data_IF_660718724352
#
_entry.id   IF_660718724352
#
_cell.length_a   1.000
_cell.length_b   1.000
_cell.length_c   1.000
_cell.angle_alpha   90.00
_cell.angle_beta   90.00
_cell.angle_gamma   90.00
#
_symmetry.space_group_name_H-M   'P 1'
#
loop_
_entity.id
_entity.type
_entity.pdbx_description
1 polymer ?
#
# COMPACT_ATOMS: atom_id res chain seq x y z
N UNK A 1 -18.48 -21.45 -68.69
CA UNK A 1 -18.88 -20.80 -68.06
C UNK A 1 -19.58 -20.96 -66.90
N UNK A 2 -19.27 -21.06 -65.79
CA UNK A 2 -19.58 -21.40 -64.47
C UNK A 2 -20.03 -19.48 -63.68
N UNK A 3 -21.57 -19.95 -63.47
CA UNK A 3 -21.85 -18.83 -62.35
C UNK A 3 -22.50 -19.29 -61.39
N UNK A 4 -22.29 -19.30 -60.25
CA UNK A 4 -22.29 -19.47 -58.93
C UNK A 4 -23.39 -18.40 -58.27
N UNK A 5 -24.17 -18.89 -58.04
CA UNK A 5 -25.40 -18.25 -56.96
C UNK A 5 -24.98 -17.62 -55.97
N UNK A 6 -24.38 -16.79 -55.23
CA UNK A 6 -24.71 -16.84 -53.75
C UNK A 6 -26.04 -16.87 -53.04
N UNK A 7 -26.53 -16.64 -52.55
CA UNK A 7 -27.50 -16.20 -51.62
C UNK A 7 -27.09 -15.08 -50.26
N UNK A 8 -27.50 -13.93 -50.54
CA UNK A 8 -27.63 -12.80 -49.71
C UNK A 8 -28.16 -13.25 -48.16
N UNK A 9 -27.52 -12.92 -46.97
CA UNK A 9 -28.09 -12.41 -46.02
C UNK A 9 -27.87 -11.24 -45.30
N UNK A 10 -28.93 -10.67 -45.17
CA UNK A 10 -28.54 -8.94 -44.38
C UNK A 10 -29.14 -9.26 -43.06
N UNK A 11 -28.65 -8.70 -41.56
CA UNK A 11 -28.89 -8.34 -40.72
C UNK A 11 -29.23 -9.10 -39.36
N UNK A 12 -28.77 -8.78 -38.16
CA UNK A 12 -28.09 -7.42 -37.58
C UNK A 12 -27.00 -7.21 -36.77
N UNK A 13 -26.56 -6.34 -35.95
CA UNK A 13 -26.19 -6.05 -34.55
C UNK A 13 -24.87 -7.08 -33.89
N UNK A 14 -23.66 -6.63 -34.22
CA UNK A 14 -22.24 -7.27 -34.05
C UNK A 14 -21.98 -7.01 -32.59
N UNK A 15 -22.22 -8.26 -32.14
CA UNK A 15 -21.50 -8.54 -30.92
C UNK A 15 -20.22 -9.08 -31.77
N UNK A 16 -18.91 -8.96 -31.59
CA UNK A 16 -17.71 -9.39 -32.63
C UNK A 16 -17.56 -10.81 -31.64
N UNK A 17 -16.91 -12.26 -32.28
CA UNK A 17 -17.06 -13.14 -31.37
C UNK A 17 -15.58 -13.09 -30.90
N UNK A 18 -14.96 -13.29 -29.84
CA UNK A 18 -13.63 -13.29 -29.25
C UNK A 18 -12.97 -14.74 -29.65
N UNK A 19 -13.53 -15.56 -30.06
CA UNK A 19 -13.28 -16.63 -30.41
C UNK A 19 -12.32 -16.67 -32.18
N UNK A 20 -12.80 -15.48 -32.60
CA UNK A 20 -11.67 -15.56 -33.95
C UNK A 20 -10.44 -14.34 -34.09
N UNK A 21 -10.67 -14.04 -33.32
CA UNK A 21 -9.29 -13.61 -32.57
C UNK A 21 -8.27 -14.09 -32.17
N UNK A 22 -8.78 -15.36 -31.38
CA UNK A 22 -7.67 -16.26 -30.28
C UNK A 22 -7.24 -17.20 -31.43
N UNK A 23 -8.52 -17.65 -32.80
CA UNK A 23 -7.46 -18.56 -33.50
C UNK A 23 -6.89 -17.62 -34.60
N UNK A 24 -6.97 -16.88 -34.87
CA UNK A 24 -6.03 -15.57 -35.54
C UNK A 24 -4.81 -15.38 -34.84
N UNK A 25 -4.90 -14.86 -33.75
CA UNK A 25 -3.24 -14.78 -32.73
C UNK A 25 -2.57 -16.21 -32.72
N UNK A 26 -3.64 -17.59 -32.75
CA UNK A 26 -2.15 -18.56 -32.26
C UNK A 26 -1.86 -18.55 -33.85
N UNK A 27 -2.75 -18.37 -34.74
CA UNK A 27 -1.82 -18.65 -36.34
C UNK A 27 -0.63 -17.45 -36.31
N UNK A 28 -0.57 -16.41 -35.97
CA UNK A 28 0.36 -15.14 -35.76
C UNK A 28 1.25 -16.14 -34.64
N UNK A 29 1.84 -16.44 -34.00
CA UNK A 29 2.34 -17.30 -33.19
C UNK A 29 3.20 -17.77 -34.21
N UNK A 30 2.84 -18.90 -35.01
CA UNK A 30 3.22 -20.22 -35.31
C UNK A 30 3.73 -19.98 -36.93
N UNK A 31 3.47 -18.21 -37.02
CA UNK A 31 4.36 -17.72 -38.59
C UNK A 31 5.82 -16.81 -38.13
N UNK A 32 5.76 -16.92 -37.19
CA UNK A 32 7.78 -15.91 -36.83
C UNK A 32 8.08 -17.20 -37.02
N UNK A 33 9.31 -17.01 -38.09
CA UNK A 33 10.67 -17.56 -38.27
C UNK A 33 11.12 -17.40 -37.19
N UNK A 34 11.76 -18.95 -36.38
CA UNK A 34 12.64 -19.04 -35.63
C UNK A 34 13.93 -18.14 -36.39
N UNK A 35 14.34 -17.19 -35.44
CA UNK A 35 15.74 -16.85 -35.81
C UNK A 35 16.20 -16.62 -34.22
N UNK A 36 16.44 -18.03 -34.15
CA UNK A 36 17.48 -18.14 -33.38
C UNK A 36 18.56 -17.74 -33.41
N UNK A 37 19.77 -17.31 -33.20
CA UNK A 37 20.67 -16.38 -32.79
C UNK A 37 20.89 -14.82 -33.32
N UNK A 38 20.78 -14.26 -32.61
CA UNK A 38 21.33 -12.78 -32.44
C UNK A 38 20.77 -11.60 -30.74
N UNK A 39 19.51 -12.43 -30.23
CA UNK A 39 19.01 -11.29 -28.98
C UNK A 39 19.30 -12.07 -27.32
N UNK A 40 19.82 -13.29 -27.50
CA UNK A 40 20.34 -13.68 -25.97
C UNK A 40 21.74 -12.60 -25.70
N UNK A 41 22.15 -12.16 -26.29
CA UNK A 41 23.36 -11.22 -26.40
C UNK A 41 22.91 -10.15 -25.56
N UNK A 42 21.65 -9.55 -25.70
CA UNK A 42 21.69 -7.95 -24.94
C UNK A 42 20.84 -8.36 -23.72
N UNK A 43 20.84 -9.36 -23.18
CA UNK A 43 19.63 -9.62 -21.69
C UNK A 43 21.07 -10.32 -21.26
N UNK A 44 22.07 -10.69 -21.12
CA UNK A 44 23.14 -11.58 -20.81
C UNK A 44 24.94 -10.24 -20.70
N UNK A 45 23.95 -9.24 -21.01
CA UNK A 45 25.79 -8.10 -21.60
C UNK A 45 25.38 -6.94 -20.00
N UNK A 46 24.42 -7.12 -19.18
CA UNK A 46 24.53 -6.55 -17.61
C UNK A 46 25.29 -7.36 -17.03
N UNK A 47 25.45 -9.10 -16.76
CA UNK A 47 25.99 -9.62 -15.91
C UNK A 47 27.37 -10.19 -16.17
N UNK A 48 28.06 -8.96 -16.85
CA UNK A 48 29.80 -9.49 -16.72
C UNK A 48 30.86 -7.60 -16.36
N UNK A 49 30.24 -7.28 -15.65
CA UNK A 49 31.10 -6.44 -15.26
C UNK A 49 31.86 -7.22 -13.67
N UNK A 50 33.16 -7.95 -14.49
CA UNK A 50 34.22 -8.12 -14.03
C UNK A 50 34.43 -8.18 -12.21
N UNK A 51 34.70 -9.31 -12.02
CA UNK A 51 35.37 -9.58 -10.37
C UNK A 51 36.30 -8.54 -10.04
N UNK A 52 36.33 -7.66 -9.35
CA UNK A 52 36.84 -7.13 -8.22
C UNK A 52 36.43 -7.04 -6.94
N UNK A 53 37.81 -8.02 -6.44
CA UNK A 53 37.22 -7.99 -5.11
C UNK A 53 36.49 -6.57 -4.07
N UNK A 54 35.67 -6.61 -2.85
CA UNK A 54 34.93 -5.71 -2.27
C UNK A 54 35.92 -5.02 -2.05
N UNK A 55 36.33 -4.00 -2.18
CA UNK A 55 37.53 -3.42 -0.81
C UNK A 55 36.58 -2.72 -0.27
N UNK A 56 35.08 -2.12 -0.12
CA UNK A 56 34.57 -1.08 0.63
C UNK A 56 33.36 -1.55 1.56
N UNK A 57 33.56 -1.60 2.55
CA UNK A 57 32.42 -2.18 3.47
C UNK A 57 30.97 -2.39 2.66
N UNK A 58 30.47 -1.02 2.27
CA UNK A 58 29.20 -1.21 0.60
C UNK A 58 29.08 -1.94 0.44
N UNK A 59 29.76 -2.55 -0.06
CA UNK A 59 29.72 -3.71 -1.59
C UNK A 59 29.62 -4.93 -0.84
N UNK A 60 30.11 -5.20 0.45
CA UNK A 60 30.56 -6.31 1.28
C UNK A 60 29.16 -6.48 2.15
N UNK A 61 28.40 -5.36 2.63
CA UNK A 61 26.97 -5.49 2.70
C UNK A 61 25.85 -5.55 2.07
N UNK A 62 26.03 -5.18 0.95
CA UNK A 62 25.37 -5.30 -0.39
C UNK A 62 25.07 -7.18 -1.20
N UNK A 63 26.53 -7.16 -1.00
CA UNK A 63 26.80 -8.79 -1.17
C UNK A 63 25.71 -9.54 -0.15
N UNK A 64 26.23 -9.50 1.09
CA UNK A 64 25.77 -10.23 2.38
C UNK A 64 23.97 -9.98 2.12
N UNK A 65 23.48 -8.51 2.13
CA UNK A 65 22.06 -8.52 1.59
C UNK A 65 21.49 -9.31 0.03
N UNK A 66 22.18 -8.85 -0.63
CA UNK A 66 21.90 -10.25 -1.26
C UNK A 66 21.87 -11.25 -1.86
N UNK A 67 22.01 -12.04 -0.35
CA UNK A 67 22.20 -13.35 0.14
C UNK A 67 21.55 -13.30 1.04
N UNK A 68 21.14 -12.84 2.03
CA UNK A 68 20.22 -12.96 2.59
C UNK A 68 18.72 -12.55 2.24
N UNK A 69 18.74 -11.95 1.21
CA UNK A 69 17.17 -11.16 0.09
C UNK A 69 17.29 -11.67 -0.96
N UNK A 70 17.33 -12.72 -2.04
CA UNK A 70 17.43 -12.86 -3.36
C UNK A 70 16.36 -12.39 -4.12
N UNK A 71 16.89 -11.82 -5.26
CA UNK A 71 16.12 -10.84 -6.15
C UNK A 71 15.23 -11.83 -6.75
N UNK A 72 13.62 -11.58 -6.30
CA UNK A 72 12.85 -11.97 -6.98
C UNK A 72 12.17 -13.30 -5.95
N UNK A 73 12.82 -13.37 -4.87
CA UNK A 73 12.77 -14.60 -3.96
C UNK A 73 11.52 -14.28 -2.95
N UNK A 74 10.98 -15.48 -2.37
CA UNK A 74 9.82 -15.41 -0.88
C UNK A 74 10.00 -13.96 -0.50
N UNK A 75 11.34 -14.04 0.13
CA UNK A 75 11.76 -13.25 1.88
C UNK A 75 11.84 -11.96 1.22
N UNK A 76 11.88 -11.43 -0.57
CA UNK A 76 11.65 -9.94 -1.27
C UNK A 76 10.71 -9.87 -1.14
N UNK A 77 9.59 -10.57 -2.10
CA UNK A 77 8.31 -10.48 -2.33
C UNK A 77 7.34 -10.39 -1.01
N UNK A 78 7.80 -11.09 -0.06
CA UNK A 78 6.92 -10.91 1.68
C UNK A 78 6.97 -9.54 1.40
N UNK A 79 8.36 -9.29 1.82
CA UNK A 79 9.06 -7.90 2.47
C UNK A 79 8.75 -6.66 1.50
N UNK A 80 8.27 -6.40 0.24
CA UNK A 80 8.18 -5.70 -0.58
C UNK A 80 6.75 -5.35 -0.46
N UNK A 81 5.65 -6.18 -0.46
CA UNK A 81 4.71 -6.72 -0.03
C UNK A 81 3.83 -6.03 1.56
N UNK A 82 4.63 -6.34 2.35
CA UNK A 82 4.53 -6.21 4.02
C UNK A 82 4.76 -4.62 3.85
N UNK A 83 5.94 -3.89 3.27
CA UNK A 83 6.54 -2.48 3.78
C UNK A 83 5.47 -1.76 3.06
N UNK A 84 4.84 -2.07 1.83
CA UNK A 84 3.78 -0.70 1.65
C UNK A 84 2.24 -1.13 2.10
N UNK A 85 1.90 -2.30 2.92
CA UNK A 85 0.78 -2.27 3.58
C UNK A 85 1.59 -1.88 5.03
N UNK A 86 2.20 -2.15 5.65
CA UNK A 86 2.91 -1.38 6.94
C UNK A 86 3.64 0.30 7.17
N UNK A 87 2.47 0.89 6.63
CA UNK A 87 2.76 2.34 6.16
C UNK A 87 2.62 2.99 7.61
N UNK A 88 2.09 4.59 7.11
CA UNK A 88 1.49 4.85 8.31
C UNK A 88 0.52 4.63 9.17
N UNK A 89 -0.71 3.88 8.55
CA UNK A 89 -1.83 3.74 9.06
C UNK A 89 -1.78 2.71 10.25
N UNK A 90 -0.55 1.71 10.74
CA UNK A 90 -0.37 1.45 11.83
C UNK A 90 -0.14 1.99 13.22
N UNK A 91 0.32 3.27 13.17
CA UNK A 91 0.38 4.49 13.98
C UNK A 91 -1.52 4.85 14.52
N UNK A 92 -2.36 5.02 13.63
CA UNK A 92 -3.64 5.45 13.75
C UNK A 92 -4.78 3.99 14.72
N UNK A 93 -4.26 2.65 14.27
CA UNK A 93 -5.10 1.92 14.74
C UNK A 93 -5.51 1.84 15.93
N UNK A 94 -4.52 2.25 16.71
CA UNK A 94 -4.84 1.89 18.68
C UNK A 94 -6.25 3.05 18.19
N UNK A 95 -6.19 4.36 18.44
CA UNK A 95 -7.26 5.07 17.94
C UNK A 95 -8.62 4.62 17.03
N UNK A 96 -8.42 4.13 16.18
CA UNK A 96 -9.50 3.49 15.27
C UNK A 96 -10.03 2.37 16.59
N UNK A 97 -9.40 1.94 17.23
CA UNK A 97 -9.99 0.80 17.77
C UNK A 97 -10.14 1.28 19.26
N UNK A 98 -9.98 2.36 19.68
CA UNK A 98 -10.81 3.24 21.05
C UNK A 98 -12.00 4.30 20.26
N UNK A 99 -12.20 4.09 18.90
CA UNK A 99 -13.60 4.78 18.40
C UNK A 99 -14.51 3.53 18.14
N UNK A 100 -14.26 2.24 17.81
CA UNK A 100 -14.77 0.74 17.51
C UNK A 100 -15.38 0.16 18.21
N UNK A 101 -14.36 -0.04 19.86
CA UNK A 101 -14.07 -0.99 20.37
C UNK A 101 -12.96 -2.06 20.16
N UNK A 102 -12.19 -2.59 21.27
CA UNK A 102 -10.79 -3.52 20.87
C UNK A 102 -11.42 -4.95 20.00
N UNK A 103 -12.59 -5.61 20.34
CA UNK A 103 -13.00 -6.88 19.87
C UNK A 103 -13.50 -6.45 18.49
N UNK A 104 -14.12 -5.49 18.40
CA UNK A 104 -14.85 -5.52 16.75
C UNK A 104 -13.58 -4.79 15.81
N UNK A 105 -12.45 -4.28 16.40
CA UNK A 105 -10.92 -4.10 16.18
C UNK A 105 -10.18 -5.35 15.39
N UNK A 106 -10.53 -6.58 16.64
CA UNK A 106 -9.70 -7.69 16.06
C UNK A 106 -10.92 -8.06 14.83
N UNK A 107 -12.39 -8.34 14.75
CA UNK A 107 -12.81 -8.70 14.09
C UNK A 107 -12.60 -7.80 12.54
N UNK A 108 -12.88 -6.37 12.42
CA UNK A 108 -12.23 -5.90 11.49
C UNK A 108 -10.80 -6.34 10.83
N UNK A 109 -10.47 -6.26 11.94
CA UNK A 109 -8.57 -6.86 11.30
C UNK A 109 -8.28 -8.32 10.50
N UNK A 110 -9.09 -9.31 11.10
CA UNK A 110 -9.39 -10.76 10.76
C UNK A 110 -9.79 -10.87 9.33
N UNK A 111 -11.06 -10.08 9.49
CA UNK A 111 -11.89 -10.18 7.78
C UNK A 111 -10.90 -9.36 6.77
N UNK A 112 -10.89 -8.05 7.37
CA UNK A 112 -9.93 -7.30 6.14
C UNK A 112 -8.71 -8.38 5.55
N UNK A 113 -8.26 -9.14 6.43
CA UNK A 113 -6.47 -9.88 6.06
C UNK A 113 -7.49 -10.88 5.37
N UNK A 114 -8.83 -11.60 5.64
CA UNK A 114 -8.98 -12.75 4.83
C UNK A 114 -9.51 -12.27 3.29
N UNK A 115 -10.02 -11.36 3.44
CA UNK A 115 -10.51 -10.21 2.04
C UNK A 115 -9.65 -10.00 0.86
N UNK A 116 -8.33 -9.40 1.75
CA UNK A 116 -7.38 -9.06 0.89
C UNK A 116 -6.44 -10.36 0.62
N UNK A 117 -6.26 -11.13 1.26
CA UNK A 117 -5.41 -12.05 0.87
C UNK A 117 -6.29 -12.81 -0.23
N UNK A 118 -7.39 -12.94 -0.50
CA UNK A 118 -8.23 -13.54 -1.33
C UNK A 118 -8.56 -12.38 -2.41
N UNK A 119 -8.16 -11.38 -2.81
CA UNK A 119 -7.90 -10.17 -3.12
C UNK A 119 -6.73 -10.39 -4.28
N UNK A 120 -5.71 -10.51 -3.85
CA UNK A 120 -4.34 -10.60 -4.09
C UNK A 120 -4.17 -12.29 -5.17
N UNK A 121 -4.90 -13.16 -4.38
CA UNK A 121 -4.60 -14.46 -5.27
C UNK A 121 -5.81 -13.97 -6.46
N UNK A 122 -7.12 -13.63 -6.32
CA UNK A 122 -7.67 -13.29 -7.56
C UNK A 122 -7.03 -12.33 -8.84
N UNK A 123 -6.20 -11.52 -7.92
CA UNK A 123 -5.69 -10.41 -9.04
C UNK A 123 -4.87 -11.04 -9.40
N UNK A 124 -3.79 -12.07 -8.87
CA UNK A 124 -3.02 -12.74 -9.17
C UNK A 124 -3.29 -14.09 -10.32
N UNK A 125 -4.31 -14.53 -10.19
CA UNK A 125 -5.06 -15.14 -11.51
C UNK A 125 -5.49 -14.51 -12.83
N UNK A 126 -6.07 -12.96 -12.34
CA UNK A 126 -6.26 -12.23 -13.63
C UNK A 126 -5.23 -11.84 -14.89
N UNK A 127 -3.54 -11.93 -13.77
CA UNK A 127 -2.52 -11.31 -14.48
C UNK A 127 -2.11 -12.48 -14.49
N UNK A 128 -2.09 -13.58 -14.47
CA UNK A 128 -1.30 -14.65 -15.19
C UNK A 128 -2.37 -15.11 -15.99
N UNK A 129 -3.42 -14.89 -16.69
CA UNK A 129 -4.38 -15.46 -17.46
C UNK A 129 -4.18 -14.04 -18.91
N UNK A 130 -3.76 -12.60 -18.48
CA UNK A 130 -3.85 -12.07 -19.41
C UNK A 130 -2.59 -10.98 -19.76
N UNK A 131 -1.60 -12.05 -19.25
CA UNK A 131 -0.41 -11.53 -19.19
C UNK A 131 -0.18 -9.54 -18.94
N UNK A 132 -0.81 -8.81 -18.04
CA UNK A 132 -0.79 -7.57 -18.09
C UNK A 132 0.17 -7.01 -16.78
N UNK A 133 0.86 -5.91 -16.78
CA UNK A 133 1.44 -5.29 -16.08
C UNK A 133 1.39 -4.35 -15.31
N UNK A 134 0.47 -3.98 -14.90
CA UNK A 134 -0.66 -2.85 -14.79
C UNK A 134 -1.85 -2.67 -14.52
N UNK A 135 -2.09 -2.00 -12.92
CA UNK A 135 -3.59 -2.31 -12.44
C UNK A 135 -4.62 -1.22 -13.98
N UNK A 136 -3.75 -0.13 -14.79
CA UNK A 136 -4.37 0.79 -15.27
C UNK A 136 -4.82 -0.04 -16.42
N UNK A 137 -4.17 -0.95 -17.37
CA UNK A 137 -3.68 -1.69 -18.42
C UNK A 137 -5.15 -2.91 -17.79
N UNK A 138 -4.91 -3.34 -16.76
CA UNK A 138 -6.27 -4.54 -16.62
C UNK A 138 -7.40 -3.89 -16.70
N UNK A 139 -7.79 -2.64 -15.67
CA UNK A 139 -8.98 -2.27 -16.40
C UNK A 139 -9.47 -1.66 -17.30
N UNK A 140 -8.20 -1.43 -17.99
CA UNK A 140 -8.70 -0.91 -20.06
C UNK A 140 -9.44 -2.41 -20.21
N UNK A 141 -8.21 -3.43 -20.18
CA UNK A 141 -8.86 -4.87 -20.94
C UNK A 141 -9.84 -5.17 -20.73
N UNK A 142 -10.67 -5.39 -19.51
CA UNK A 142 -11.59 -6.22 -18.81
C UNK A 142 -12.48 -5.43 -18.85
N UNK A 143 -12.45 -4.07 -18.72
CA UNK A 143 -13.97 -3.28 -18.34
C UNK A 143 -14.07 -2.42 -19.39
N UNK A 144 -13.13 -1.36 -19.59
CA UNK A 144 -12.95 -0.60 -21.18
C UNK A 144 -12.28 0.53 -20.81
N UNK A 145 -11.97 0.96 -21.80
CA UNK A 145 -11.03 2.37 -22.09
C UNK A 145 -11.62 3.44 -21.53
N UNK A 146 -12.52 3.55 -20.51
CA UNK A 146 -12.86 5.06 -19.35
C UNK A 146 -12.74 4.36 -18.02
N UNK A 147 -12.42 3.32 -18.12
CA UNK A 147 -12.44 2.22 -16.61
C UNK A 147 -10.87 2.64 -15.93
N UNK A 148 -9.73 2.51 -17.04
CA UNK A 148 -8.86 2.88 -16.66
C UNK A 148 -8.06 4.01 -16.38
N UNK A 149 -8.83 4.90 -16.46
CA UNK A 149 -8.76 6.76 -16.20
C UNK A 149 -9.25 6.76 -14.27
N UNK A 150 -10.74 6.06 -14.30
CA UNK A 150 -11.23 5.78 -13.13
C UNK A 150 -10.32 5.37 -12.15
N UNK A 151 -9.48 3.55 -12.45
CA UNK A 151 -8.86 3.29 -11.45
C UNK A 151 -7.26 3.85 -11.40
N UNK A 152 -6.69 4.78 -12.41
CA UNK A 152 -5.36 5.72 -12.13
C UNK A 152 -6.00 6.58 -10.90
N UNK A 153 -7.26 7.43 -10.95
CA UNK A 153 -7.35 8.24 -10.15
C UNK A 153 -7.67 8.04 -8.48
N UNK A 154 -8.23 6.54 -8.57
CA UNK A 154 -8.94 5.77 -7.25
C UNK A 154 -7.36 5.68 -6.61
N UNK A 155 -6.31 4.74 -7.39
CA UNK A 155 -4.45 4.58 -6.72
C UNK A 155 -3.83 5.75 -6.70
N UNK A 156 -4.42 6.84 -7.77
CA UNK A 156 -3.51 8.50 -7.38
C UNK A 156 -3.80 8.83 -6.06
N UNK A 157 -5.62 8.93 -5.38
CA UNK A 157 -5.89 9.44 -4.22
C UNK A 157 -5.62 9.10 -3.23
N UNK A 158 -5.79 7.62 -3.14
CA UNK A 158 -4.45 6.27 -2.47
C UNK A 158 -3.15 6.75 -2.31
N UNK A 159 -2.40 7.29 -2.75
CA UNK A 159 -1.09 7.46 -3.30
C UNK A 159 -0.73 9.01 -2.32
N UNK A 160 -1.42 9.57 -2.72
CA UNK A 160 -1.72 11.17 -2.73
C UNK A 160 -1.76 11.11 -1.08
N UNK A 161 -3.10 11.05 -0.54
CA UNK A 161 -3.53 10.72 1.08
C UNK A 161 -2.20 9.71 1.80
N UNK A 162 -1.72 8.74 1.55
CA UNK A 162 -0.87 8.02 1.98
C UNK A 162 0.07 9.17 2.17
N UNK A 163 0.96 9.49 1.32
CA UNK A 163 1.86 10.70 1.28
C UNK A 163 1.63 12.22 2.09
N UNK A 164 0.49 12.30 2.30
CA UNK A 164 0.02 13.70 3.51
C UNK A 164 0.32 12.83 4.67
N UNK A 165 -0.25 11.67 5.23
CA UNK A 165 0.00 10.87 6.42
C UNK A 165 1.16 10.85 6.89
N UNK A 166 2.12 10.68 5.36
CA UNK A 166 3.85 10.34 6.57
C UNK A 166 4.57 11.65 6.69
N UNK A 167 3.87 12.57 6.02
CA UNK A 167 4.28 14.21 6.19
C UNK A 167 3.73 14.49 7.61
N UNK A 168 2.22 14.47 8.06
CA UNK A 168 1.83 14.54 9.13
C UNK A 168 2.47 13.45 10.35
N UNK A 169 2.64 12.33 10.35
CA UNK A 169 3.84 11.25 11.22
C UNK A 169 5.13 11.99 11.41
N UNK A 170 5.21 12.81 10.32
CA UNK A 170 6.84 13.27 10.53
C UNK A 170 6.71 14.46 11.38
N UNK A 171 5.37 15.00 11.62
CA UNK A 171 5.19 16.21 12.54
C UNK A 171 5.22 15.52 14.11
N UNK A 172 4.18 14.28 13.58
CA UNK A 172 3.79 13.54 15.03
C UNK A 172 5.17 13.24 15.83
N UNK A 173 6.29 12.64 15.00
CA UNK A 173 7.48 12.10 15.88
C UNK A 173 8.25 13.27 16.54
N UNK A 174 7.93 14.64 15.74
CA UNK A 174 9.26 15.39 15.93
C UNK A 174 8.54 16.41 17.22
N UNK A 175 7.17 16.36 17.62
CA UNK A 175 6.05 16.80 18.61
C UNK A 175 6.50 16.56 19.59
N UNK A 176 6.52 15.42 20.61
CA UNK A 176 7.26 14.61 21.58
C UNK A 176 8.71 14.82 21.56
N UNK A 177 9.50 15.07 20.90
CA UNK A 177 10.83 15.17 21.13
C UNK A 177 10.87 16.73 21.19
N UNK A 178 10.32 17.21 20.64
CA UNK A 178 10.28 18.91 21.11
C UNK A 178 10.00 19.44 22.23
N UNK A 179 8.76 18.21 22.83
CA UNK A 179 8.40 19.24 23.97
C UNK A 179 9.21 18.83 25.08
N UNK A 180 9.24 17.57 25.48
CA UNK A 180 10.06 16.92 26.03
C UNK A 180 11.34 17.23 26.57
N UNK A 181 12.35 17.35 25.38
CA UNK A 181 13.60 17.80 25.61
C UNK A 181 14.04 18.97 26.28
N UNK A 182 15.13 18.72 27.16
CA UNK A 182 15.51 19.93 27.53
C UNK A 182 16.71 20.89 27.09
N UNK A 183 15.80 22.18 27.18
CA UNK A 183 16.98 23.32 26.33
C UNK A 183 16.39 23.52 24.68
N UNK A 184 14.97 23.39 24.39
CA UNK A 184 14.37 23.02 22.86
C UNK A 184 14.22 25.10 23.29
N UNK A 185 14.47 25.70 22.10
CA UNK A 185 13.84 27.00 22.25
C UNK A 185 12.11 27.07 22.36
N UNK A 186 11.72 28.19 22.93
CA UNK A 186 10.40 27.99 22.72
C UNK A 186 9.43 28.21 21.28
N UNK A 187 9.86 29.04 20.48
CA UNK A 187 9.61 28.92 19.33
C UNK A 187 9.46 27.52 18.64
N UNK A 188 10.32 26.31 18.81
CA UNK A 188 10.31 25.16 18.35
C UNK A 188 9.31 24.49 18.93
N UNK A 189 8.61 24.23 20.16
CA UNK A 189 7.65 24.10 20.70
C UNK A 189 6.38 24.49 20.26
N UNK A 190 6.20 25.80 19.61
CA UNK A 190 5.03 26.21 19.09
C UNK A 190 4.75 25.59 17.26
N UNK A 191 4.09 25.41 17.51
CA UNK A 191 3.07 24.57 16.19
C UNK A 191 3.80 25.78 14.33
N UNK A 192 4.20 26.57 14.88
CA UNK A 192 4.81 27.47 13.50
C UNK A 192 6.32 26.77 13.98
N UNK A 193 6.84 26.38 14.87
CA UNK A 193 8.26 25.99 14.72
C UNK A 193 8.47 24.71 14.63
N UNK A 194 7.53 24.25 14.73
CA UNK A 194 7.07 22.77 14.76
C UNK A 194 6.77 22.01 13.11
N UNK A 195 6.01 23.51 12.40
CA UNK A 195 5.76 23.50 11.18
C UNK A 195 7.01 23.49 10.70
N UNK A 196 7.60 24.40 10.52
CA UNK A 196 9.17 24.80 10.01
C UNK A 196 10.06 23.50 9.72
N UNK A 197 10.30 22.68 11.32
CA UNK A 197 10.83 21.70 11.29
C UNK A 197 10.21 20.48 10.94
N UNK A 198 9.24 19.95 10.30
CA UNK A 198 8.60 19.24 9.43
C UNK A 198 8.94 19.33 8.29
N UNK A 199 9.04 20.40 7.55
CA UNK A 199 9.42 21.44 6.58
C UNK A 199 11.15 21.43 5.83
N UNK A 200 11.58 21.34 7.02
CA UNK A 200 12.72 21.27 6.99
C UNK A 200 13.41 19.32 6.88
N UNK A 201 12.92 18.84 7.73
CA UNK A 201 13.22 17.10 7.10
C UNK A 201 12.31 16.63 5.90
N UNK A 202 11.34 17.25 5.54
CA UNK A 202 10.76 17.10 4.36
C UNK A 202 11.72 17.73 3.35
N UNK A 203 12.66 19.03 3.21
CA UNK A 203 13.69 19.42 2.19
C UNK A 203 14.73 18.71 1.81
N UNK A 204 15.21 18.34 3.39
CA UNK A 204 16.47 17.78 3.62
C UNK A 204 16.46 16.27 3.10
N UNK A 205 15.46 15.58 3.81
CA UNK A 205 15.20 13.82 3.40
C UNK A 205 14.88 14.02 2.55
N UNK A 206 13.34 13.65 2.87
CA UNK A 206 12.19 13.34 2.09
C UNK A 206 11.98 13.52 0.30
N UNK A 207 12.37 15.10 0.02
CA UNK A 207 12.20 15.63 -0.93
C UNK A 207 13.34 15.19 -1.88
N UNK A 208 14.81 14.46 -1.98
CA UNK A 208 15.45 14.27 -2.41
C UNK A 208 15.41 12.88 -2.77
N UNK A 209 14.82 12.02 -1.48
CA UNK A 209 14.36 10.62 -1.92
C UNK A 209 13.97 10.72 -3.37
N UNK A 210 12.76 11.24 -3.29
CA UNK A 210 11.72 11.40 -4.41
C UNK A 210 12.17 11.96 -6.29
N UNK A 211 13.49 12.55 -6.01
CA UNK A 211 14.11 13.18 -7.04
C UNK A 211 14.37 12.01 -8.31
N UNK A 212 15.00 11.05 -7.66
CA UNK A 212 15.30 9.83 -8.89
C UNK A 212 13.91 9.26 -10.01
N UNK A 213 14.19 9.33 -10.97
CA UNK A 213 13.35 8.65 -12.02
C UNK A 213 13.56 7.23 -11.61
N UNK A 214 13.75 6.32 -11.40
CA UNK A 214 14.35 5.02 -10.77
C UNK A 214 15.00 4.56 -9.36
N UNK A 215 14.65 3.73 -8.71
CA UNK A 215 14.67 4.05 -7.16
C UNK A 215 14.86 1.61 -7.24
N UNK A 216 16.14 1.62 -7.56
CA UNK A 216 16.59 0.09 -8.20
C UNK A 216 17.21 -0.72 -6.73
N UNK A 217 17.22 0.00 -5.61
CA UNK A 217 17.19 -0.26 -4.40
C UNK A 217 16.05 -0.54 -3.66
N UNK A 218 14.94 -0.68 -3.74
CA UNK A 218 13.36 -1.05 -3.12
C UNK A 218 13.48 -2.19 -2.13
N UNK A 219 14.42 -3.24 -3.08
CA UNK A 219 13.82 -4.44 -2.59
C UNK A 219 14.80 -4.34 -0.40
N UNK A 220 15.85 -3.42 -0.78
CA UNK A 220 16.91 -3.58 0.46
C UNK A 220 15.55 -2.72 1.44
N UNK A 221 15.31 -1.20 1.17
CA UNK A 221 15.03 -0.51 1.77
C UNK A 221 13.17 -1.06 2.24
N UNK A 222 12.87 -1.75 1.38
CA UNK A 222 11.39 -2.79 2.21
C UNK A 222 12.15 -3.49 3.28
N UNK A 223 12.79 -3.90 3.07
CA UNK A 223 13.45 -5.15 3.84
C UNK A 223 13.68 -4.23 5.41
N UNK A 224 14.75 -3.31 5.23
CA UNK A 224 14.59 -2.55 6.33
C UNK A 224 13.61 -1.84 7.29
N UNK A 225 12.81 -1.41 6.30
CA UNK A 225 11.81 -0.84 6.51
C UNK A 225 10.81 -1.61 7.78
N UNK A 226 10.54 -2.71 6.91
CA UNK A 226 9.95 -3.74 8.30
C UNK A 226 10.22 -4.06 9.27
N UNK A 227 11.74 -4.14 9.49
CA UNK A 227 12.59 -4.35 10.07
C UNK A 227 12.28 -3.22 11.95
N UNK A 228 12.43 -1.84 11.34
CA UNK A 228 11.87 -0.94 11.83
C UNK A 228 10.78 -1.06 12.24
N UNK A 229 9.34 -1.88 11.85
CA UNK A 229 8.26 -1.52 12.49
C UNK A 229 8.02 -2.38 13.08
N UNK A 230 8.63 -3.52 12.73
CA UNK A 230 8.92 -5.20 14.04
C UNK A 230 9.59 -4.40 14.79
N UNK A 231 10.30 -3.46 15.50
CA UNK A 231 11.04 -3.24 16.23
C UNK A 231 9.92 -2.34 17.17
N UNK A 232 9.70 -1.17 16.64
CA UNK A 232 8.54 -0.20 17.38
C UNK A 232 7.39 -0.88 17.95
N UNK A 233 7.17 -2.46 17.15
CA UNK A 233 5.89 -3.13 17.78
C UNK A 233 6.93 -3.92 19.34
N UNK A 234 7.60 -4.35 19.14
CA UNK A 234 8.23 -4.80 20.23
C UNK A 234 8.46 -3.55 21.24
N UNK A 235 8.97 -2.79 21.17
CA UNK A 235 9.03 -1.45 21.97
C UNK A 235 7.57 -0.91 22.48
N UNK A 236 6.30 -1.03 22.12
CA UNK A 236 4.65 -1.13 22.62
C UNK A 236 4.58 -1.87 23.36
N UNK A 237 4.67 -3.00 23.19
CA UNK A 237 4.88 -4.50 24.01
C UNK A 237 5.40 -4.16 25.46
N UNK A 238 6.84 -3.92 25.22
CA UNK A 238 7.43 -3.77 26.68
C UNK A 238 7.11 -2.38 27.18
N UNK A 239 6.89 -1.65 26.73
CA UNK A 239 6.13 -0.32 27.54
C UNK A 239 5.13 -0.52 27.59
N UNK A 240 4.40 -1.23 26.84
CA UNK A 240 2.81 -1.49 27.84
C UNK A 240 2.88 -2.46 29.03
N UNK A 241 3.77 -3.51 28.74
CA UNK A 241 4.07 -4.54 30.01
C UNK A 241 4.62 -3.34 31.08
N UNK A 242 5.58 -2.44 30.75
CA UNK A 242 6.37 -1.55 32.09
C UNK A 242 5.05 -1.08 33.37
N UNK A 243 3.76 -0.39 32.12
CA UNK A 243 3.25 0.37 32.52
C UNK A 243 1.85 -0.89 33.59
N UNK A 244 2.00 -2.05 33.26
CA UNK A 244 1.14 -2.92 34.28
C UNK A 244 0.07 -3.16 33.49
N UNK A 245 0.06 -3.15 32.50
CA UNK A 245 -1.43 -2.39 31.95
C UNK A 245 -2.96 -2.15 32.54
N UNK A 246 -2.74 -1.06 32.94
CA UNK A 246 -3.70 -0.55 34.66
C UNK A 246 -5.04 0.08 33.99
N UNK A 247 -4.98 0.15 32.70
CA UNK A 247 -6.43 0.40 32.24
C UNK A 247 -6.42 -0.48 31.46
N UNK A 248 -6.51 -1.91 31.81
CA UNK A 248 -7.21 -3.19 31.31
C UNK A 248 -7.78 -3.43 32.53
N UNK A 249 -7.58 -3.38 33.55
CA UNK A 249 -8.39 -3.43 35.15
C UNK A 249 -9.44 -2.60 35.37
N UNK A 250 -9.44 -1.31 34.51
CA UNK A 250 -10.41 -0.10 34.95
C UNK A 250 -9.62 0.76 35.80
N UNK A 251 -8.52 0.58 36.02
CA UNK A 251 -7.92 1.35 37.55
C UNK A 251 -7.18 2.87 37.22
N UNK A 252 -6.94 3.11 36.05
CA UNK A 252 -6.50 4.01 35.31
C UNK A 252 -7.28 5.41 34.84
N UNK A 253 -8.85 5.57 35.20
CA UNK A 253 -9.53 6.31 34.41
C UNK A 253 -9.71 6.11 32.88
N UNK A 254 -9.18 6.19 32.19
CA UNK A 254 -9.22 5.92 30.92
C UNK A 254 -9.26 3.99 30.59
N UNK A 255 -10.61 3.69 30.78
CA UNK A 255 -10.77 2.40 30.64
C UNK A 255 -10.92 2.23 28.99
N UNK A 256 -10.36 0.62 28.73
CA UNK A 256 -10.68 0.06 27.14
C UNK A 256 -12.12 -0.17 27.15
N UNK A 257 -12.55 0.46 25.73
CA UNK A 257 -14.03 0.03 25.57
C UNK A 257 -13.57 -1.38 24.64
N UNK A 258 -14.75 -2.26 25.04
CA UNK A 258 -14.70 -3.88 24.16
C UNK A 258 -15.31 -3.58 22.77
N UNK A 259 -16.81 -2.54 23.34
CA UNK A 259 -17.33 -2.81 22.03
C UNK A 259 -18.62 -1.15 22.54
N UNK A 260 -18.28 -0.24 21.00
CA UNK A 260 -18.90 0.29 20.85
C UNK A 260 -20.17 0.16 20.22
N UNK A 261 -21.63 0.66 20.56
CA UNK A 261 -22.65 0.90 20.02
C UNK A 261 -23.01 2.04 18.61
N UNK A 262 -23.86 1.67 18.24
CA UNK A 262 -24.37 2.42 17.04
C UNK A 262 -23.24 3.04 16.19
N UNK A 263 -23.39 4.12 15.32
CA UNK A 263 -22.51 4.65 14.41
C UNK A 263 -20.55 5.25 15.34
N UNK A 264 -20.40 4.73 16.39
CA UNK A 264 -19.13 4.60 16.77
C UNK A 264 -18.35 3.67 16.55
N UNK A 265 -18.94 2.22 16.06
CA UNK A 265 -18.55 0.94 15.79
C UNK A 265 -17.84 0.94 14.36
N UNK A 266 -18.55 2.26 13.75
CA UNK A 266 -17.98 1.81 12.46
C UNK A 266 -17.04 3.19 12.31
N UNK A 267 -16.47 3.42 12.95
CA UNK A 267 -15.62 4.98 12.48
C UNK A 267 -14.04 4.63 12.29
N UNK A 268 -13.77 3.33 13.19
CA UNK A 268 -12.71 2.98 12.83
C UNK A 268 -12.74 2.32 11.61
N UNK A 269 -13.50 2.34 10.79
CA UNK A 269 -13.43 0.96 9.61
C UNK A 269 -12.20 1.42 8.30
N UNK A 270 -12.57 2.61 8.20
CA UNK A 270 -11.62 3.30 7.45
C UNK A 270 -10.33 2.99 7.18
N UNK A 271 -9.35 3.07 8.69
CA UNK A 271 -8.42 3.66 9.11
C UNK A 271 -7.87 2.16 8.82
N UNK A 272 -8.56 1.02 9.41
CA UNK A 272 -8.40 -0.45 9.38
C UNK A 272 -8.03 -1.08 7.66
N UNK A 273 -9.13 -0.54 6.52
CA UNK A 273 -8.75 -0.56 5.71
C UNK A 273 -7.99 0.01 4.88
N UNK A 274 -7.67 1.43 5.17
CA UNK A 274 -6.55 1.73 4.73
C UNK A 274 -5.13 1.00 5.03
N UNK A 275 -4.92 0.63 6.48
CA UNK A 275 -3.97 -0.23 6.81
C UNK A 275 -3.40 -1.45 6.17
N UNK A 276 -4.33 -2.15 5.00
CA UNK A 276 -4.31 -3.48 4.65
C UNK A 276 -4.29 -3.01 3.08
N UNK A 277 -4.09 -1.62 2.63
CA UNK A 277 -4.09 -1.66 1.37
C UNK A 277 -2.40 -2.19 0.83
N UNK A 278 -2.47 -2.96 0.09
CA UNK A 278 -0.97 -3.02 -0.56
C UNK A 278 -1.28 -3.85 -2.02
N UNK A 279 -2.40 -3.85 -2.72
CA UNK A 279 -2.86 -4.19 -3.59
C UNK A 279 -2.30 -3.26 -5.34
N UNK A 280 -1.81 -2.10 -4.28
CA UNK A 280 -0.97 -0.78 -5.42
C UNK A 280 -0.03 -1.42 -5.92
N UNK A 281 1.07 -2.25 -5.84
CA UNK A 281 2.19 -2.48 -5.83
C UNK A 281 2.23 -4.10 -6.29
N UNK A 282 1.17 -5.03 -6.22
CA UNK A 282 1.14 -6.31 -6.36
C UNK A 282 1.67 -6.68 -7.85
N UNK A 283 1.28 -6.15 -8.72
CA UNK A 283 1.75 -5.88 -10.28
C UNK A 283 3.18 -6.04 -10.32
N UNK A 284 3.92 -4.79 -9.71
CA UNK A 284 4.95 -4.78 -10.00
C UNK A 284 5.87 -6.09 -9.05
N UNK A 285 5.15 -6.67 -7.69
CA UNK A 285 5.68 -7.45 -7.28
C UNK A 285 5.52 -9.17 -7.67
N UNK A 286 4.32 -9.21 -8.29
CA UNK A 286 4.25 -10.44 -9.22
C UNK A 286 5.00 -10.40 -10.23
N UNK A 287 5.52 -9.66 -11.12
CA UNK A 287 6.19 -9.91 -12.18
C UNK A 287 7.75 -9.63 -12.07
N UNK A 288 8.35 -9.40 -10.62
CA UNK A 288 9.76 -9.32 -9.90
C UNK A 288 9.65 -10.19 -9.43
N UNK A 289 8.88 -11.65 -9.56
CA UNK A 289 9.12 -13.08 -9.06
C UNK A 289 10.02 -13.82 -9.79
N UNK A 290 10.66 -14.34 -8.99
CA UNK A 290 11.79 -15.35 -9.66
C UNK A 290 10.69 -16.44 -10.27
N UNK A 291 10.02 -17.39 -9.04
CA UNK A 291 9.08 -18.50 -9.72
C UNK A 291 7.46 -18.06 -9.75
N UNK A 292 7.17 -17.40 -10.89
CA UNK A 292 5.88 -16.39 -11.35
C UNK A 292 5.02 -18.29 -11.11
N UNK A 293 4.03 -18.45 -10.69
CA UNK A 293 2.75 -18.41 -10.74
C UNK A 293 1.40 -17.77 -9.52
N UNK A 294 0.38 -18.19 -10.07
CA UNK A 294 -0.87 -18.10 -9.02
C UNK A 294 -0.27 -18.63 -7.16
N UNK A 295 -0.49 -19.87 -7.81
CA UNK A 295 -0.01 -20.66 -6.07
C UNK A 295 0.94 -19.65 -5.29
N UNK A 296 2.51 -19.45 -6.24
CA UNK A 296 3.25 -18.98 -5.12
C UNK A 296 2.94 -17.71 -4.81
N UNK A 297 2.46 -16.51 -5.76
CA UNK A 297 2.07 -15.53 -5.29
C UNK A 297 0.81 -15.32 -4.13
N UNK A 298 -0.21 -16.39 -4.30
CA UNK A 298 -1.11 -16.77 -3.06
C UNK A 298 -0.26 -16.61 -2.00
N UNK A 299 0.65 -17.21 -1.73
CA UNK A 299 1.50 -17.89 -0.23
C UNK A 299 2.46 -17.12 0.16
N UNK A 300 3.11 -16.12 -0.62
CA UNK A 300 4.04 -15.12 -0.72
C UNK A 300 3.25 -13.86 0.22
N UNK A 301 1.86 -13.46 -0.93
CA UNK A 301 0.76 -12.53 -0.23
C UNK A 301 -0.20 -12.95 1.10
N UNK A 302 0.09 -14.07 1.43
CA UNK A 302 -0.80 -14.47 2.58
C UNK A 302 0.31 -14.58 3.71
N UNK A 303 1.74 -14.71 3.55
CA UNK A 303 2.74 -14.39 4.29
C UNK A 303 2.54 -13.32 4.77
N UNK A 304 3.21 -12.22 4.05
CA UNK A 304 2.66 -11.00 4.23
C UNK A 304 1.71 -10.31 4.56
N UNK A 305 0.56 -10.54 4.31
CA UNK A 305 -0.49 -10.09 5.33
C UNK A 305 -0.76 -10.50 6.41
N UNK A 306 -0.57 -12.17 6.72
CA UNK A 306 -0.49 -12.71 8.20
C UNK A 306 0.97 -11.88 8.99
N UNK A 307 2.07 -11.34 8.37
CA UNK A 307 3.15 -10.72 8.88
C UNK A 307 2.18 -9.42 9.18
N UNK A 308 1.62 -8.72 8.47
CA UNK A 308 1.25 -7.46 8.76
C UNK A 308 0.12 -7.41 9.96
N UNK A 309 -1.06 -8.56 9.90
CA UNK A 309 -1.94 -8.88 10.99
C UNK A 309 -1.49 -8.88 12.25
N UNK A 310 -0.41 -9.80 12.75
CA UNK A 310 -0.09 -9.65 13.83
C UNK A 310 0.34 -8.65 14.35
N UNK A 311 1.21 -7.71 13.62
CA UNK A 311 1.98 -6.45 14.17
C UNK A 311 0.86 -5.64 14.54
N UNK A 312 -0.27 -5.51 13.31
CA UNK A 312 -1.50 -4.48 13.76
C UNK A 312 -2.07 -5.29 15.16
N UNK A 313 -2.38 -6.57 15.47
CA UNK A 313 -3.36 -7.22 16.62
C UNK A 313 -2.14 -6.69 17.86
N UNK A 314 -0.74 -7.04 17.64
CA UNK A 314 -0.08 -6.65 18.91
C UNK A 314 0.24 -4.87 19.16
N UNK A 315 0.10 -4.46 17.66
CA UNK A 315 -0.28 -2.43 18.03
C UNK A 315 -1.79 -2.14 18.71
N UNK A 316 -2.58 -2.12 18.28
CA UNK A 316 -3.66 -2.27 18.89
C UNK A 316 -4.08 -2.87 19.81
N UNK A 317 -3.53 -3.99 20.41
CA UNK A 317 -3.68 -4.69 21.99
C UNK A 317 -2.83 -3.72 22.68
N UNK A 318 -1.37 -3.56 22.30
CA UNK A 318 -0.81 -3.16 23.77
C UNK A 318 -1.08 -1.38 23.51
N UNK A 319 -0.94 -1.05 22.48
CA UNK A 319 -1.34 0.53 22.22
C UNK A 319 -2.34 0.52 22.72
N UNK A 320 -3.86 0.01 22.66
CA UNK A 320 -4.63 1.05 23.20
C UNK A 320 -4.75 0.43 24.74
N UNK A 321 -4.05 -1.02 24.81
CA UNK A 321 -4.35 -1.25 26.94
C UNK A 321 -3.04 -0.67 27.68
N UNK A 322 -2.02 0.49 26.65
CA UNK A 322 -1.49 1.36 27.83
C UNK A 322 -1.95 2.48 27.89
N UNK A 323 -2.98 3.15 26.85
CA UNK A 323 -3.42 4.42 27.04
C UNK A 323 -5.09 4.75 27.53
N UNK A 324 -5.50 3.15 26.68
CA UNK A 324 -6.98 3.77 26.71
C UNK A 324 -7.67 4.48 25.99
N UNK A 325 -8.61 5.22 26.52
CA UNK A 325 -9.62 6.29 25.91
C UNK A 325 -8.96 7.60 25.87
N UNK A 326 -7.57 7.73 25.92
CA UNK A 326 -6.90 8.72 25.94
C UNK A 326 -6.20 8.80 24.05
N UNK A 327 -6.11 8.04 23.74
CA UNK A 327 -5.83 7.13 22.13
C UNK A 327 -6.66 7.88 21.35
N UNK A 328 -6.44 9.07 20.75
CA UNK A 328 -7.83 9.50 20.06
C UNK A 328 -6.84 9.95 18.89
N UNK A 329 -5.62 10.32 18.78
CA UNK A 329 -5.02 10.51 17.33
C UNK A 329 -3.60 9.14 17.05
N UNK A 330 -2.34 9.70 16.31
CA UNK A 330 -0.94 9.20 16.25
C UNK A 330 -0.71 8.53 17.87
N UNK A 331 -0.78 7.62 17.62
CA UNK A 331 0.16 6.72 18.99
C UNK A 331 1.49 7.15 19.38
N UNK A 332 1.89 7.41 18.33
CA UNK A 332 3.39 8.04 18.54
C UNK A 332 3.32 9.62 19.28
N UNK A 333 2.32 10.22 19.74
CA UNK A 333 2.01 11.54 19.97
C UNK A 333 1.82 11.19 22.04
N UNK A 334 1.99 10.29 22.25
CA UNK A 334 1.63 9.29 23.67
C UNK A 334 2.46 8.85 24.44
N UNK A 335 3.59 8.91 23.34
CA UNK A 335 5.28 8.93 23.99
C UNK A 335 6.12 9.73 24.86
N UNK A 336 7.05 9.36 25.18
CA UNK A 336 8.31 10.56 25.58
C UNK A 336 9.06 9.83 25.04
N UNK A 337 9.80 10.43 23.58
CA UNK A 337 10.96 9.36 23.88
C UNK A 337 12.04 10.04 24.03
N UNK A 338 12.06 11.65 24.91
CA UNK A 338 13.43 11.82 25.47
C UNK A 338 13.57 10.88 27.21
N UNK A 339 12.94 10.55 27.55
CA UNK A 339 12.97 9.86 28.77
C UNK A 339 13.59 8.18 28.77
N UNK A 340 13.37 7.56 27.57
CA UNK A 340 13.56 6.29 27.38
C UNK A 340 13.96 6.02 26.17
N UNK A 341 15.54 5.80 25.94
CA UNK A 341 15.75 5.61 24.72
C UNK A 341 15.78 4.16 23.54
N UNK A 342 15.07 3.31 24.22
CA UNK A 342 14.13 2.64 23.49
C UNK A 342 12.81 2.94 22.83
N UNK A 343 12.07 4.04 23.10
CA UNK A 343 10.99 4.98 22.56
C UNK A 343 11.76 5.91 21.84
N UNK A 344 13.39 6.52 22.17
CA UNK A 344 13.98 6.95 20.85
C UNK A 344 14.12 6.37 20.14
N UNK A 345 14.98 5.10 19.87
CA UNK A 345 15.18 4.70 18.89
C UNK A 345 14.00 3.76 18.33
N UNK A 346 12.96 3.78 18.56
CA UNK A 346 11.62 3.69 18.17
C UNK A 346 11.11 4.60 17.03
N UNK A 347 11.40 5.65 17.19
CA UNK A 347 11.02 6.77 16.46
C UNK A 347 11.75 7.12 15.37
N UNK A 348 12.86 6.88 16.11
CA UNK A 348 14.50 7.20 14.88
C UNK A 348 14.35 5.94 13.78
N UNK A 349 13.51 4.77 13.95
CA UNK A 349 13.04 3.56 13.06
C UNK A 349 12.17 4.19 12.33
N UNK A 350 11.04 4.45 12.98
CA UNK A 350 9.83 4.69 12.21
C UNK A 350 9.91 6.25 11.59
N UNK A 351 10.89 6.93 11.81
CA UNK A 351 11.21 7.75 10.71
C UNK A 351 11.72 7.43 9.65
N UNK A 352 12.76 7.16 9.42
CA UNK A 352 13.60 6.15 8.61
C UNK A 352 12.32 5.60 7.57
N UNK A 353 11.36 4.07 8.56
CA UNK A 353 10.90 3.74 7.61
C UNK A 353 9.65 5.09 6.89
N UNK A 354 9.39 5.75 7.29
CA UNK A 354 8.24 6.99 6.94
C UNK A 354 8.92 7.61 5.65
N UNK A 355 10.16 7.73 5.71
CA UNK A 355 10.78 8.62 4.61
C UNK A 355 11.13 7.85 3.71
N UNK A 356 10.89 6.47 3.55
CA UNK A 356 11.28 5.42 2.94
C UNK A 356 9.98 4.90 2.01
N UNK A 357 8.46 4.84 2.38
CA UNK A 357 7.29 4.77 2.17
C UNK A 357 6.49 6.27 1.89
N UNK A 358 7.25 7.35 2.13
CA UNK A 358 6.88 8.11 1.38
C UNK A 358 7.72 8.61 -0.07
N UNK A 359 8.74 7.99 0.01
CA UNK A 359 9.74 7.86 -1.57
C UNK A 359 8.75 6.87 -2.03
N UNK A 360 8.26 5.94 -1.64
CA UNK A 360 7.35 4.65 -2.82
C UNK A 360 6.17 5.32 -3.29
N UNK A 361 5.70 5.79 -2.59
CA UNK A 361 4.07 6.26 -2.71
C UNK A 361 4.12 7.52 -3.81
N UNK A 362 4.88 8.30 -3.30
CA UNK A 362 5.12 9.66 -4.30
C UNK A 362 5.71 9.32 -5.84
N UNK A 363 6.22 8.39 -5.73
CA UNK A 363 6.59 7.39 -6.81
C UNK A 363 5.54 6.83 -7.84
N UNK A 364 4.48 6.37 -6.72
CA UNK A 364 2.87 5.90 -7.62
C UNK A 364 2.45 6.63 -7.97
N UNK A 365 2.36 8.09 -7.33
CA UNK A 365 1.61 9.19 -7.21
C UNK A 365 2.00 9.47 -8.49
N UNK A 366 3.07 10.12 -8.61
CA UNK A 366 3.92 10.93 -9.77
C UNK A 366 3.19 9.58 -11.24
N UNK A 367 3.42 8.34 -11.21
CA UNK A 367 3.17 7.47 -12.09
C UNK A 367 1.43 7.44 -12.64
N UNK A 368 0.75 7.59 -11.58
CA UNK A 368 -0.27 7.90 -12.27
C UNK A 368 -1.15 8.99 -12.75
N UNK A 369 -0.32 10.35 -12.39
CA UNK A 369 -0.45 11.51 -13.08
C UNK A 369 -0.21 10.99 -14.69
N UNK A 370 1.44 10.37 -14.64
CA UNK A 370 1.78 10.61 -15.94
C UNK A 370 1.39 9.68 -17.40
N UNK A 371 0.69 8.57 -16.86
CA UNK A 371 -0.48 7.79 -17.34
C UNK A 371 -1.41 8.63 -17.85
N UNK A 372 -1.87 9.27 -16.78
CA UNK A 372 -3.43 10.33 -17.35
C UNK A 372 -3.02 11.53 -18.37
N UNK A 373 -1.91 11.60 -18.33
CA UNK A 373 -1.58 12.89 -19.41
C UNK A 373 -0.23 12.51 -20.48
N UNK A 374 -0.30 10.74 -20.66
CA UNK A 374 0.37 10.44 -21.57
C UNK A 374 1.99 10.95 -21.63
N UNK A 375 2.81 10.67 -20.63
CA UNK A 375 3.63 10.80 -20.45
C UNK A 375 4.40 9.59 -20.04
N UNK A 376 5.78 9.33 -20.64
CA UNK A 376 6.58 8.26 -20.63
C UNK A 376 7.88 8.97 -19.54
N UNK A 377 7.88 8.02 -18.33
CA UNK A 377 8.96 8.35 -17.23
C UNK A 377 10.21 8.68 -18.13
N UNK A 378 10.70 7.23 -19.06
CA UNK A 378 11.94 7.03 -19.47
C UNK A 378 12.84 8.48 -20.52
N UNK A 379 11.52 8.80 -21.68
CA UNK A 379 11.47 9.70 -22.38
C UNK A 379 11.75 11.30 -21.95
N UNK A 380 10.92 11.00 -20.99
CA UNK A 380 10.77 12.51 -20.52
C UNK A 380 11.86 13.61 -20.06
N UNK A 381 11.84 14.83 -20.27
CA UNK A 381 13.34 15.70 -19.95
C UNK A 381 13.26 15.76 -18.50
N UNK A 382 14.61 15.41 -17.77
CA UNK A 382 14.70 15.43 -16.84
C UNK A 382 14.11 17.20 -15.66
N UNK A 383 14.10 17.66 -16.63
CA UNK A 383 13.85 19.36 -16.17
C UNK A 383 12.24 19.30 -15.66
N UNK A 384 11.69 18.83 -16.70
CA UNK A 384 9.91 18.75 -16.77
C UNK A 384 9.98 17.33 -15.69
N UNK A 385 10.52 16.30 -15.38
CA UNK A 385 10.15 15.44 -14.34
C UNK A 385 10.68 16.42 -13.02
N UNK A 386 11.52 17.03 -12.82
CA UNK A 386 11.76 17.66 -11.64
C UNK A 386 10.86 18.60 -10.74
N UNK A 387 10.41 19.54 -11.99
CA UNK A 387 9.29 20.45 -12.15
C UNK A 387 7.98 19.63 -11.10
N UNK A 388 7.27 18.70 -11.94
CA UNK A 388 6.16 17.98 -11.60
C UNK A 388 6.71 17.21 -10.29
N UNK A 389 7.69 16.82 -9.92
CA UNK A 389 7.52 16.37 -8.72
C UNK A 389 8.20 16.86 -7.77
N UNK A 390 8.52 18.19 -7.87
CA UNK A 390 8.69 19.36 -6.64
C UNK A 390 7.21 19.93 -6.68
N UNK A 391 6.55 20.39 -7.86
CA UNK A 391 5.12 20.72 -7.41
C UNK A 391 4.44 19.73 -6.44
N UNK A 392 4.20 18.75 -6.70
CA UNK A 392 3.39 17.33 -6.31
C UNK A 392 3.68 17.16 -5.09
N UNK A 393 5.08 17.17 -4.76
CA UNK A 393 5.60 17.17 -2.83
C UNK A 393 5.61 18.69 -2.13
N UNK A 394 5.30 19.37 -2.97
CA UNK A 394 5.28 20.79 -2.04
C UNK A 394 3.60 20.59 -1.70
N UNK A 395 2.59 20.43 -3.08
CA UNK A 395 1.16 20.38 -2.59
C UNK A 395 1.36 19.51 -1.37
N UNK A 396 1.92 18.66 -1.59
CA UNK A 396 1.35 17.26 -0.48
C UNK A 396 1.51 17.67 0.83
N UNK A 397 3.05 18.86 0.78
CA UNK A 397 3.56 19.02 2.10
C UNK A 397 2.57 20.34 2.93
N UNK A 398 1.91 21.11 1.73
CA UNK A 398 1.34 22.18 2.28
C UNK A 398 -0.12 21.13 2.88
N UNK A 399 -0.52 20.81 2.28
CA UNK A 399 -1.55 19.67 2.59
C UNK A 399 -1.01 18.91 3.89
N UNK A 400 -0.06 18.59 4.24
CA UNK A 400 0.72 17.87 5.52
C UNK A 400 0.93 18.63 6.73
N UNK A 401 0.76 19.95 6.49
CA UNK A 401 1.29 20.76 7.77
C UNK A 401 0.07 21.48 7.88
N UNK A 402 -1.21 21.82 7.04
CA UNK A 402 -2.63 22.27 7.91
C UNK A 402 -3.48 21.23 8.06
N UNK A 403 -3.57 20.26 7.58
CA UNK A 403 -4.54 18.99 7.93
C UNK A 403 -3.93 18.67 9.41
N UNK A 404 -4.99 18.75 10.73
CA UNK A 404 -4.29 18.30 11.96
C UNK A 404 -4.74 17.46 12.20
N UNK A 405 -5.56 16.23 11.96
CA UNK A 405 -5.45 14.84 12.28
C UNK A 405 -4.81 13.71 11.25
N UNK A 406 -4.48 12.83 11.89
CA UNK A 406 -3.99 11.57 10.55
C UNK A 406 -5.13 11.05 9.87
N UNK A 407 -6.06 10.99 11.17
CA UNK A 407 -6.72 9.87 11.23
C UNK A 407 -8.23 10.35 10.08
N UNK A 408 -8.30 11.55 10.16
CA UNK A 408 -9.56 11.71 8.78
C UNK A 408 -8.54 11.28 7.86
N UNK A 409 -7.49 11.55 7.60
CA UNK A 409 -6.55 11.12 6.19
C UNK A 409 -7.19 9.56 5.79
N UNK A 410 -6.67 9.10 6.92
CA UNK A 410 -6.71 7.60 6.76
C UNK A 410 -7.94 7.02 6.65
N UNK A 411 -9.06 7.72 7.65
CA UNK A 411 -10.65 7.26 7.71
C UNK A 411 -11.44 7.32 5.84
N UNK A 412 -10.91 8.80 5.48
CA UNK A 412 -11.47 9.02 4.33
C UNK A 412 -10.68 8.32 2.91
N UNK A 413 -9.59 8.52 3.40
CA UNK A 413 -8.54 7.29 2.14
C UNK A 413 -8.66 6.43 2.22
N UNK A 414 -8.86 5.60 3.19
CA UNK A 414 -8.74 4.03 3.63
C UNK A 414 -10.60 3.45 3.17
N UNK A 415 -11.57 4.39 3.27
CA UNK A 415 -12.67 3.83 3.43
C UNK A 415 -13.01 3.60 1.85
N UNK A 416 -12.64 5.15 0.77
CA UNK A 416 -13.03 4.76 -0.80
C UNK A 416 -12.00 4.31 -1.39
N UNK A 417 -10.64 4.65 -1.39
CA UNK A 417 -9.59 3.90 -1.89
C UNK A 417 -9.30 2.45 -1.58
N UNK A 418 -9.33 2.21 0.02
CA UNK A 418 -8.73 0.91 -0.15
C UNK A 418 -10.15 -0.30 -0.48
N UNK A 419 -11.33 0.58 0.05
CA UNK A 419 -12.74 -0.32 -0.74
C UNK A 419 -12.44 -0.80 -1.86
N UNK A 420 -11.64 0.02 -2.96
CA UNK A 420 -12.07 0.41 -4.23
C UNK A 420 -10.68 -0.71 -5.04
N UNK A 421 -9.70 -0.68 -4.32
CA UNK A 421 -8.42 -0.94 -4.84
C UNK A 421 -8.01 -2.42 -4.48
N UNK A 422 -8.82 -3.00 -3.03
CA UNK A 422 -8.36 -3.90 -2.00
C UNK A 422 -9.77 -4.60 -2.60
N UNK A 423 -10.99 -4.50 -2.83
CA UNK A 423 -11.91 -5.32 -2.75
C UNK A 423 -12.81 -5.19 -4.01
N UNK A 424 -13.41 -4.29 -4.14
CA UNK A 424 -14.35 -3.96 -5.50
C UNK A 424 -13.71 -3.92 -7.24
N UNK A 425 -12.23 -3.73 -7.47
CA UNK A 425 -11.37 -3.34 -8.56
C UNK A 425 -11.04 -5.19 -8.70
N UNK A 426 -10.03 -5.97 -7.84
CA UNK A 426 -9.93 -7.58 -7.64
C UNK A 426 -11.19 -8.19 -8.32
N UNK A 427 -12.56 -7.95 -7.44
CA UNK A 427 -13.59 -8.71 -7.69
C UNK A 427 -13.74 -8.71 -8.85
N UNK A 428 -14.78 -6.84 -9.78
CA UNK A 428 -14.74 -6.74 -11.03
C UNK A 428 -13.49 -7.24 -12.00
N UNK A 429 -12.05 -7.33 -11.87
CA UNK A 429 -11.37 -7.80 -12.68
C UNK A 429 -11.33 -9.45 -12.68
N UNK A 430 -11.74 -10.56 -11.84
CA UNK A 430 -11.91 -11.87 -11.94
C UNK A 430 -13.13 -11.89 -12.60
N UNK A 431 -14.37 -11.59 -12.44
CA UNK A 431 -15.61 -11.59 -13.15
C UNK A 431 -15.66 -11.05 -14.05
N UNK A 432 -14.84 -10.17 -15.17
CA UNK A 432 -14.92 -9.81 -16.29
C UNK A 432 -13.46 -10.67 -17.14
N UNK A 433 -12.67 -11.11 -15.97
CA UNK A 433 -11.37 -11.96 -16.59
C UNK A 433 -12.03 -13.36 -17.50
N UNK A 434 -13.61 -13.02 -18.14
CA UNK A 434 -14.03 -14.22 -19.01
C UNK A 434 -14.29 -15.81 -18.31
N UNK A 435 -15.34 -16.29 -18.78
CA UNK A 435 -15.85 -17.77 -18.42
C UNK A 435 -16.30 -17.67 -16.61
N UNK A 436 -16.94 -16.81 -16.59
CA UNK A 436 -17.65 -16.84 -15.44
C UNK A 436 -19.04 -17.52 -15.37
N UNK A 437 -18.69 -18.70 -14.69
CA UNK A 437 -20.08 -19.67 -14.54
C UNK A 437 -19.30 -20.32 -13.29
N UNK A 438 -20.32 -20.94 -12.52
CA UNK A 438 -20.38 -21.62 -11.68
C UNK A 438 -19.38 -22.93 -11.30
N UNK A 439 -19.79 -23.77 -12.92
CA UNK A 439 -18.83 -24.93 -13.23
C UNK A 439 -17.46 -24.31 -13.61
N UNK A 440 -16.81 -23.25 -13.91
CA UNK A 440 -15.44 -23.16 -14.48
C UNK A 440 -14.94 -22.70 -13.27
N UNK A 441 -15.37 -21.39 -12.39
CA UNK A 441 -14.43 -20.79 -11.29
C UNK A 441 -14.39 -21.56 -9.86
N UNK A 442 -15.88 -22.36 -9.69
CA UNK A 442 -15.56 -23.29 -8.51
C UNK A 442 -16.93 -22.34 -7.42
N UNK A 443 -17.55 -23.22 -6.80
CA UNK A 443 -18.19 -22.83 -5.65
C UNK A 443 -17.48 -21.66 -4.70
N UNK A 444 -15.95 -22.06 -4.11
CA UNK A 444 -15.73 -21.08 -3.35
C UNK A 444 -15.48 -19.53 -3.65
N UNK A 445 -14.68 -19.78 -4.90
CA UNK A 445 -14.25 -18.74 -6.03
C UNK A 445 -15.58 -17.47 -5.86
N UNK A 446 -16.81 -18.58 -6.64
CA UNK A 446 -18.17 -18.02 -7.23
C UNK A 446 -18.67 -17.09 -5.64
N UNK A 447 -18.66 -17.65 -4.77
CA UNK A 447 -19.19 -17.45 -3.18
C UNK A 447 -18.58 -15.57 -2.87
N UNK A 448 -16.68 -15.90 -2.65
CA UNK A 448 -16.06 -15.43 -2.30
C UNK A 448 -15.80 -14.39 -3.11
N UNK A 449 -15.96 -14.40 -4.48
CA UNK A 449 -15.60 -12.80 -5.33
C UNK A 449 -16.59 -12.29 -4.96
N UNK A 450 -18.08 -12.65 -5.02
CA UNK A 450 -19.38 -11.42 -4.81
C UNK A 450 -19.28 -11.35 -3.35
N UNK A 451 -18.86 -11.65 -2.06
CA UNK A 451 -18.74 -11.52 -0.80
C UNK A 451 -17.56 -10.44 -0.68
N UNK A 452 -16.79 -10.33 -1.54
CA UNK A 452 -15.61 -9.49 -1.61
C UNK A 452 -15.51 -8.46 -2.31
N UNK A 453 -16.77 -8.26 -2.74
CA UNK A 453 -17.74 -7.18 -3.78
C UNK A 453 -18.34 -6.46 -2.94
N UNK A 454 -19.40 -6.91 -2.41
CA UNK A 454 -20.31 -6.87 -1.55
C UNK A 454 -19.54 -6.07 -0.37
N UNK A 455 -18.88 -6.63 0.23
CA UNK A 455 -17.92 -5.71 1.55
C UNK A 455 -16.89 -4.86 1.43
N UNK A 456 -16.80 -4.68 -0.24
CA UNK A 456 -16.53 -3.76 -0.85
C UNK A 456 -17.25 -2.66 -0.94
N UNK A 457 -18.62 -2.41 -1.30
CA UNK A 457 -19.64 -1.67 -1.42
C UNK A 457 -19.82 -1.16 -0.09
N UNK A 458 -19.89 -1.96 0.59
CA UNK A 458 -20.22 -1.96 2.18
C UNK A 458 -19.28 -1.24 3.06
N UNK A 459 -18.16 -1.39 3.01
CA UNK A 459 -17.01 -0.89 3.58
C UNK A 459 -16.73 0.64 2.63
N UNK A 460 -16.58 0.74 1.52
CA UNK A 460 -16.96 1.94 0.81
C UNK A 460 -17.98 3.27 1.71
N UNK A 461 -19.15 2.78 0.73
CA UNK A 461 -20.70 3.28 1.59
C UNK A 461 -20.49 3.98 3.19
N UNK A 462 -19.93 2.85 4.04
CA UNK A 462 -20.15 2.99 5.67
C UNK A 462 -18.94 3.40 6.02
N UNK A 463 -17.98 2.75 5.69
CA UNK A 463 -16.55 3.51 6.49
C UNK A 463 -16.53 5.61 5.41
N UNK A 464 -17.07 5.41 4.31
CA UNK A 464 -17.15 6.87 3.77
C UNK A 464 -18.09 7.87 4.49
N UNK A 465 -19.27 7.59 5.14
CA UNK A 465 -19.92 7.87 6.09
C UNK A 465 -19.24 8.39 7.21
N UNK A 466 -19.17 7.34 7.88
CA UNK A 466 -18.20 7.30 9.69
C UNK A 466 -17.03 8.01 9.55
N UNK A 467 -16.59 8.31 8.52
CA UNK A 467 -15.17 9.27 8.42
C UNK A 467 -15.86 10.63 8.13
N UNK A 468 -16.41 10.91 7.40
CA UNK A 468 -17.13 12.09 7.35
C UNK A 468 -17.96 12.63 9.09
N UNK A 469 -18.70 11.65 9.24
CA UNK A 469 -19.64 11.89 10.61
C UNK A 469 -18.17 12.19 11.48
N UNK A 470 -17.05 11.08 11.82
CA UNK A 470 -16.17 11.55 12.46
C UNK A 470 -15.57 13.00 12.55
N UNK A 471 -15.44 13.37 11.06
CA UNK A 471 -14.61 14.81 10.69
C UNK A 471 -15.21 15.78 11.38
N UNK A 472 -16.70 15.50 11.29
CA UNK A 472 -18.08 16.81 11.54
C UNK A 472 -17.81 17.13 12.69
N UNK A 473 -18.51 15.67 13.06
CA UNK A 473 -19.24 15.71 14.91
C UNK A 473 -17.68 15.18 15.97
N UNK A 474 -16.86 14.74 15.38
CA UNK A 474 -15.69 13.83 16.20
C UNK A 474 -14.44 15.10 16.85
#
# INVERSE_FOLDING_TARGET
MEDNREPNNSTPGGYYPLEIEFKAMEKRVERSPSNSDGNDYFLCAEEVQQETKPKTFWSRAKAFAGIVVPYGGLISSVFNLASVCVGAGILGLPAAANSSGLVMAFIYLLAITCFAIYSLHVLGKTMEKTGLRTFESMAKQLVGNRFDYFVALVRWVNSFGSTIAYVISVGDILQPILTNASGTPDFLRRTEGRRLLTAAVWALVMLPLVLPKKVNSLRYVSTFAVAFVVYFVIMLVIQSARSGLVNLHGEGGESIKLFNTGNAAIRGLGVFMFSFVCQINCYEVYWEMKKRSVKNFTIYSAIAMLLCLVLYILTVFFGYAQFGSGVNNSILLMYNPVSDPMVMAGYAGMLVKLCAAYALQTMACRNAIYHCISWEVETLPYWKHFIAVIVLSTVVLLCGLFIPNINTVFGLVGAICGGFLSFIFPALFYLYSGNWTLRSVGLFDYISTYALLIAGVVGVVFGTVASIDETING
#
